data_IF_984826178202
#
_entry.id   IF_984826178202
#
_cell.length_a   1.000
_cell.length_b   1.000
_cell.length_c   1.000
_cell.angle_alpha   90.00
_cell.angle_beta   90.00
_cell.angle_gamma   90.00
#
_symmetry.space_group_name_H-M   'P 1'
#
loop_
_entity.id
_entity.type
_entity.pdbx_description
1 polymer ?
#
# COMPACT_ATOMS: atom_id res chain seq x y z
N UNK A 1 15.18 -27.78 0.72
CA UNK A 1 14.61 -26.60 1.04
C UNK A 1 13.54 -25.86 1.39
N UNK A 2 13.11 -26.02 2.64
CA UNK A 2 11.08 -25.05 3.07
C UNK A 2 12.13 -23.67 2.48
N UNK A 3 10.69 -23.44 1.87
CA UNK A 3 10.34 -21.65 2.19
C UNK A 3 10.24 -20.98 3.08
N UNK A 4 11.35 -19.89 3.25
CA UNK A 4 10.99 -19.69 4.82
C UNK A 4 10.01 -19.29 5.37
N UNK A 5 9.70 -19.67 6.55
CA UNK A 5 8.65 -19.84 7.36
C UNK A 5 8.66 -18.49 8.08
N UNK A 6 8.44 -17.33 7.88
CA UNK A 6 7.89 -15.98 8.16
C UNK A 6 8.09 -14.91 7.44
N UNK A 7 8.36 -14.64 6.08
CA UNK A 7 7.86 -13.75 4.79
C UNK A 7 6.49 -13.25 5.60
N UNK A 8 5.68 -12.37 6.21
CA UNK A 8 4.30 -12.07 6.35
C UNK A 8 4.02 -10.78 5.79
N UNK A 9 4.04 -11.67 4.46
CA UNK A 9 3.32 -10.50 3.49
C UNK A 9 2.01 -9.84 3.79
N UNK A 10 1.74 -8.78 2.98
CA UNK A 10 0.44 -8.00 3.25
C UNK A 10 -0.56 -8.43 3.14
N UNK A 11 -0.05 -9.58 2.07
CA UNK A 11 -1.53 -10.47 1.33
C UNK A 11 -2.27 -11.42 1.92
N UNK A 12 -1.40 -11.81 2.87
CA UNK A 12 -1.85 -12.89 3.89
C UNK A 12 -2.56 -12.41 4.62
N UNK A 13 -2.51 -10.93 5.04
CA UNK A 13 -3.44 -10.39 6.65
C UNK A 13 -4.44 -9.30 6.01
N UNK A 14 -4.15 -9.32 4.43
CA UNK A 14 -5.07 -7.71 3.93
C UNK A 14 -5.30 -8.04 2.91
N UNK A 15 -6.69 -7.91 2.46
CA UNK A 15 -7.46 -7.69 1.13
C UNK A 15 -7.14 -6.59 0.29
N UNK A 16 -5.97 -7.00 -1.23
CA UNK A 16 -5.72 -5.45 -1.78
C UNK A 16 -6.46 -5.65 -2.85
N UNK A 17 -6.56 -4.34 -3.45
CA UNK A 17 -7.67 -4.69 -5.09
C UNK A 17 -8.10 -2.65 -5.09
N UNK A 18 -7.90 -2.79 -6.65
CA UNK A 18 -8.76 -1.10 -6.91
C UNK A 18 -10.11 -1.50 -6.55
N UNK A 19 -10.81 0.17 -6.85
CA UNK A 19 -12.57 -0.01 -6.58
C UNK A 19 -13.28 -0.95 -5.69
N UNK A 20 -12.43 -1.07 -4.40
CA UNK A 20 -12.61 -1.34 -3.24
C UNK A 20 -13.36 -0.22 -2.05
N UNK A 21 -14.82 0.22 -2.33
CA UNK A 21 -15.17 0.59 -1.00
C UNK A 21 -15.57 0.21 0.15
N UNK A 22 -15.05 -0.69 0.45
CA UNK A 22 -15.04 -1.40 1.71
C UNK A 22 -13.64 -1.63 2.78
N UNK A 23 -12.92 -1.04 1.84
CA UNK A 23 -11.79 -0.96 2.39
C UNK A 23 -11.12 0.13 3.60
N UNK A 24 -10.74 -0.08 4.10
CA UNK A 24 -10.45 0.29 5.70
C UNK A 24 -9.53 1.90 5.17
N UNK A 25 -8.71 1.90 4.42
CA UNK A 25 -8.21 2.47 3.75
C UNK A 25 -7.55 2.73 2.33
N UNK A 26 -7.04 3.32 1.79
CA UNK A 26 -6.87 3.47 0.39
C UNK A 26 -5.38 4.00 -0.40
N UNK A 27 -4.40 3.91 -1.17
CA UNK A 27 -4.09 4.37 -1.48
C UNK A 27 -3.33 5.31 -3.03
N UNK A 28 -3.33 5.90 -2.79
CA UNK A 28 -3.41 6.98 -4.35
C UNK A 28 -2.41 6.12 -4.85
N UNK A 29 -2.98 5.65 -6.20
CA UNK A 29 -2.51 4.81 -7.52
C UNK A 29 -1.83 5.62 -8.28
N UNK A 30 -2.55 6.49 -9.15
CA UNK A 30 -2.00 7.57 -9.79
C UNK A 30 -2.16 9.54 -9.26
N UNK A 31 -1.09 10.01 -9.85
CA UNK A 31 -1.33 11.66 -9.12
C UNK A 31 0.76 11.78 -9.84
N UNK A 32 0.88 12.94 -9.25
CA UNK A 32 1.82 13.48 -9.24
C UNK A 32 3.49 12.32 -8.62
N UNK A 33 4.34 12.70 -8.76
CA UNK A 33 5.22 12.00 -8.32
C UNK A 33 4.82 12.12 -6.53
N UNK A 34 4.44 13.44 -6.16
CA UNK A 34 4.79 13.64 -4.45
C UNK A 34 3.28 13.39 -3.75
N UNK A 35 2.39 13.12 -4.92
CA UNK A 35 0.84 12.24 -4.40
C UNK A 35 0.75 10.68 -4.35
N UNK A 36 1.43 9.93 -5.15
CA UNK A 36 1.37 8.67 -5.90
C UNK A 36 2.14 7.62 -4.51
N UNK A 37 1.20 6.89 -4.04
CA UNK A 37 1.71 6.12 -3.02
C UNK A 37 1.37 7.29 -1.47
N UNK A 38 0.33 8.14 -1.32
CA UNK A 38 0.33 8.51 -0.27
C UNK A 38 -1.38 7.90 0.19
N UNK A 39 -1.14 7.54 1.61
CA UNK A 39 -2.53 6.82 2.09
C UNK A 39 -3.38 7.71 2.41
N UNK A 40 -4.79 7.73 2.25
CA UNK A 40 -5.79 8.79 2.23
C UNK A 40 -6.88 7.52 2.62
N UNK A 41 -7.68 8.27 3.46
CA UNK A 41 -9.12 7.48 3.88
C UNK A 41 -10.31 8.14 3.19
N UNK A 42 -10.50 8.36 1.82
CA UNK A 42 -11.49 8.91 1.44
C UNK A 42 -11.31 7.93 0.08
N UNK A 43 -12.03 7.41 -0.09
CA UNK A 43 -12.67 6.21 -1.28
C UNK A 43 -12.66 6.96 -2.69
N UNK A 44 -11.76 6.22 -3.42
CA UNK A 44 -11.58 6.37 -5.22
C UNK A 44 -11.69 4.89 -6.06
N UNK A 45 -12.71 4.97 -6.95
CA UNK A 45 -12.47 3.94 -7.28
C UNK A 45 -10.63 3.69 -8.13
N UNK A 46 -10.56 4.69 -8.12
CA UNK A 46 -8.92 4.29 -8.90
C UNK A 46 -8.03 4.36 -8.00
N UNK A 47 -8.08 4.51 -7.01
CA UNK A 47 -7.41 4.25 -5.44
C UNK A 47 -7.26 2.66 -5.62
N UNK A 48 -6.06 2.10 -5.04
CA UNK A 48 -6.20 1.11 -4.24
C UNK A 48 -6.01 0.76 -2.74
N UNK A 49 -7.36 0.14 -2.24
CA UNK A 49 -7.99 -0.47 -0.57
C UNK A 49 -7.26 -1.42 -0.32
N UNK A 50 -6.97 -1.05 0.87
CA UNK A 50 -6.58 -1.79 1.49
C UNK A 50 -7.25 -2.80 2.36
N UNK A 51 -7.52 -3.69 3.02
CA UNK A 51 -8.38 -4.25 3.75
C UNK A 51 -7.92 -5.23 4.70
N UNK A 52 -7.76 -4.91 5.75
CA UNK A 52 -6.98 -5.59 6.60
C UNK A 52 -8.02 -6.85 6.89
N UNK A 53 -8.09 -8.26 6.83
CA UNK A 53 -9.06 -9.19 7.41
C UNK A 53 -8.66 -9.77 8.56
N UNK A 54 -7.61 -9.39 9.29
CA UNK A 54 -6.45 -10.53 10.26
C UNK A 54 -6.82 -8.69 11.26
N UNK A 55 -7.90 -8.19 11.87
CA UNK A 55 -7.26 -7.13 12.97
C UNK A 55 -6.60 -7.35 14.20
N UNK A 56 -6.59 -8.51 14.16
CA UNK A 56 -6.27 -9.57 15.69
C UNK A 56 -4.14 -9.08 15.62
N UNK A 57 -3.47 -9.42 14.39
CA UNK A 57 -2.51 -8.85 13.79
C UNK A 57 -1.88 -8.10 13.60
N UNK A 58 -2.62 -7.03 12.70
CA UNK A 58 -2.35 -5.48 12.18
C UNK A 58 -3.72 -4.95 12.33
N UNK A 59 -3.25 -3.69 13.14
CA UNK A 59 -4.40 -2.75 13.51
C UNK A 59 -4.36 -1.67 11.85
N UNK A 60 -5.62 -1.64 11.61
CA UNK A 60 -5.86 -0.44 10.43
C UNK A 60 -4.64 0.78 10.06
N UNK A 61 -5.38 1.13 11.60
CA UNK A 61 -4.91 2.44 12.04
C UNK A 61 -3.25 2.88 11.67
N UNK A 62 -2.93 1.25 12.31
CA UNK A 62 -1.49 1.56 12.07
C UNK A 62 -0.78 1.30 11.07
N UNK A 63 -0.91 0.45 9.70
CA UNK A 63 -1.01 0.05 8.73
C UNK A 63 -0.37 1.84 7.82
N UNK A 64 -2.22 2.48 8.16
CA UNK A 64 -2.09 3.48 7.34
C UNK A 64 -0.76 4.65 7.88
N UNK A 65 -0.70 4.75 8.96
CA UNK A 65 0.76 5.43 9.74
C UNK A 65 1.56 5.02 9.09
N UNK A 66 1.96 3.58 9.09
CA UNK A 66 3.54 3.45 8.13
C UNK A 66 3.12 3.00 7.15
N UNK A 67 2.23 3.13 5.83
CA UNK A 67 2.37 3.57 4.53
C UNK A 67 2.67 4.73 4.56
N UNK A 68 1.84 6.04 5.33
CA UNK A 68 2.66 7.56 5.47
C UNK A 68 3.67 7.49 5.50
N UNK A 69 4.40 6.96 6.33
CA UNK A 69 5.70 7.16 6.78
C UNK A 69 6.48 6.44 5.45
N UNK A 70 6.23 5.38 4.60
CA UNK A 70 6.85 5.25 3.50
C UNK A 70 6.76 6.09 2.74
N UNK A 71 5.66 6.42 2.25
CA UNK A 71 5.52 7.89 1.26
C UNK A 71 6.45 9.23 1.48
N UNK A 72 6.70 9.33 2.80
CA UNK A 72 7.22 10.52 3.05
C UNK A 72 8.95 9.84 3.08
N UNK A 73 9.58 8.76 3.40
CA UNK A 73 10.51 8.23 3.04
C UNK A 73 10.80 8.35 1.25
N UNK A 74 9.71 8.83 0.76
CA UNK A 74 10.15 9.17 -0.76
C UNK A 74 10.61 7.44 -1.58
N UNK A 75 10.17 6.06 -1.01
CA UNK A 75 10.01 4.60 -1.79
C UNK A 75 9.09 4.69 -2.87
N UNK A 76 8.19 5.43 -2.87
CA UNK A 76 7.09 5.59 -4.03
C UNK A 76 7.85 6.15 -5.20
N UNK A 77 8.38 7.51 -4.75
CA UNK A 77 9.20 8.13 -6.19
C UNK A 77 10.03 7.01 -6.96
N UNK A 78 10.90 5.95 -5.46
CA UNK A 78 11.92 4.97 -6.53
C UNK A 78 11.13 4.16 -7.65
N UNK A 79 9.69 3.36 -7.09
CA UNK A 79 8.92 2.38 -7.87
C UNK A 79 8.15 3.21 -8.46
N UNK A 80 7.59 4.44 -8.58
CA UNK A 80 6.53 4.37 -9.58
C UNK A 80 7.17 4.90 -10.95
N UNK A 81 6.47 4.50 -11.62
CA UNK A 81 6.73 4.35 -13.55
C UNK A 81 5.99 5.66 -14.00
N UNK A 82 6.38 6.63 -14.65
CA UNK A 82 5.85 7.07 -15.76
C UNK A 82 6.21 8.17 -16.22
N UNK A 83 6.01 9.38 -16.63
CA UNK A 83 6.52 10.72 -17.21
C UNK A 83 6.96 11.80 -16.07
N UNK A 84 7.59 12.79 -16.29
CA UNK A 84 7.86 13.51 -15.45
C UNK A 84 6.37 14.70 -14.22
N UNK A 85 5.37 14.08 -14.85
CA UNK A 85 4.47 14.95 -14.35
C UNK A 85 3.03 13.66 -13.92
N UNK A 86 3.04 12.80 -13.93
CA UNK A 86 2.08 11.49 -13.85
C UNK A 86 2.78 9.97 -14.04
N UNK A 87 2.83 9.77 -13.28
CA UNK A 87 3.58 8.44 -12.21
C UNK A 87 2.28 7.44 -11.78
N UNK A 88 2.57 5.72 -11.98
CA UNK A 88 1.36 4.87 -11.85
C UNK A 88 1.78 3.95 -10.48
N UNK A 89 1.49 3.26 -9.29
CA UNK A 89 1.43 2.72 -9.04
C UNK A 89 0.89 1.00 -9.25
N UNK A 90 1.57 -0.08 -9.01
CA UNK A 90 0.82 -1.41 -9.48
C UNK A 90 0.30 -1.83 -8.14
N UNK A 91 -0.75 -2.21 -8.06
CA UNK A 91 -1.18 -2.94 -6.92
C UNK A 91 -0.25 -4.16 -6.47
N UNK A 92 0.32 -4.79 -7.47
CA UNK A 92 1.89 -5.78 -6.90
C UNK A 92 2.53 -5.17 -6.35
N UNK A 93 2.68 -3.76 -6.96
CA UNK A 93 3.98 -2.93 -6.01
C UNK A 93 3.82 -2.70 -4.57
N UNK A 94 2.42 -2.36 -4.10
CA UNK A 94 1.93 -2.39 -2.65
C UNK A 94 2.05 -3.48 -2.02
N UNK A 95 1.66 -5.23 -2.93
CA UNK A 95 2.15 -5.80 -2.00
C UNK A 95 2.95 -6.90 -1.85
N UNK A 96 4.14 -6.18 -2.45
CA UNK A 96 5.34 -6.64 -2.46
C UNK A 96 6.13 -5.39 -1.07
N UNK A 97 5.32 -4.96 -0.33
CA UNK A 97 6.07 -3.93 0.74
C UNK A 97 5.61 -5.27 2.08
N UNK A 98 7.71 -5.63 2.58
CA UNK A 98 7.77 -6.37 3.26
C UNK A 98 7.69 -5.26 4.64
N UNK A 99 6.76 -5.79 5.45
CA UNK A 99 6.65 -5.09 7.10
C UNK A 99 7.67 -5.60 7.95
N UNK A 100 9.29 -5.51 7.66
CA UNK A 100 9.91 -5.76 8.31
C UNK A 100 10.60 -4.60 9.10
N UNK A 101 10.01 -4.94 10.69
CA UNK A 101 11.56 -3.84 11.66
C UNK A 101 13.04 -4.01 10.94
N UNK A 102 13.54 -3.15 10.06
CA UNK A 102 15.09 -3.17 10.54
C UNK A 102 15.48 -2.07 11.71
#
# INVERSE_FOLDING_TARGET
MPPAENEMKLTAVATIRTNFPEAHFWIVRRGSAEHCGEAVREFNPEHIGIRIDRTDLLLPDYLFYALTHVHQSGHWKQLATGTLSLVNIRVSDVRSIELSPR
#
